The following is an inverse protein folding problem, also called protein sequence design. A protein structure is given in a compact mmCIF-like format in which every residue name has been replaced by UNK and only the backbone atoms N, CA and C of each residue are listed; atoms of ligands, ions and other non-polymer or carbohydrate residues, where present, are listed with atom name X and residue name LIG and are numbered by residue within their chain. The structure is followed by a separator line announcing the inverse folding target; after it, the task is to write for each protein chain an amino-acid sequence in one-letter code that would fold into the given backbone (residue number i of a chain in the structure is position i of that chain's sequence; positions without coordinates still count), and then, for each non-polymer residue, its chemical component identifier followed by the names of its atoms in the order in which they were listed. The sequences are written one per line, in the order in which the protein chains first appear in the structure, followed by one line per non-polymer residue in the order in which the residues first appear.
data_IF_453235454853
#
_entry.id   IF_453235454853
#
_cell.length_a   1.000
_cell.length_b   1.000
_cell.length_c   1.000
_cell.angle_alpha   90.00
_cell.angle_beta   90.00
_cell.angle_gamma   90.00
#
_symmetry.space_group_name_H-M   'P 1'
#
loop_
_entity.id
_entity.type
_entity.pdbx_description
1 polymer ?
#
# COMPACT_ATOMS: atom_id res chain seq x y z
N UNK A 1 -13.41 1.20 1.74
CA UNK A 1 -12.02 0.65 0.78
C UNK A 1 -13.03 0.03 -0.36
N UNK A 2 -12.96 0.61 -1.83
CA UNK A 2 -13.30 0.02 -2.73
C UNK A 2 -12.53 -1.03 -3.75
N UNK A 3 -12.40 -2.25 -3.40
CA UNK A 3 -11.45 -2.89 -3.75
C UNK A 3 -11.32 -3.32 -5.29
N UNK A 4 -12.76 -3.94 -5.96
CA UNK A 4 -13.47 -4.04 -7.22
C UNK A 4 -12.89 -2.59 -8.29
N UNK A 5 -13.36 -1.52 -7.54
CA UNK A 5 -12.78 -0.20 -8.44
C UNK A 5 -10.91 -0.44 -8.31
N UNK A 6 -10.39 -0.58 -7.50
CA UNK A 6 -8.86 -0.55 -7.85
C UNK A 6 -8.52 -1.38 -8.12
N UNK A 7 -9.43 -2.64 -8.38
CA UNK A 7 -8.75 -4.20 -9.33
C UNK A 7 -8.82 -3.15 -11.02
N UNK A 8 -10.00 -2.78 -11.28
CA UNK A 8 -10.33 -1.97 -12.71
C UNK A 8 -9.23 -1.14 -12.83
N UNK A 9 -8.89 0.02 -11.84
CA UNK A 9 -7.57 1.14 -12.50
C UNK A 9 -6.37 0.45 -12.50
N UNK A 10 -5.82 -0.55 -11.88
CA UNK A 10 -4.88 -1.30 -12.22
C UNK A 10 -4.79 -1.76 -13.36
N UNK A 11 -5.83 -2.52 -14.25
CA UNK A 11 -5.86 -3.23 -14.85
C UNK A 11 -6.03 -2.01 -16.15
N UNK A 12 -6.25 -0.86 -15.95
CA UNK A 12 -6.17 0.04 -17.19
C UNK A 12 -4.33 0.76 -17.15
N UNK A 13 -3.58 -0.01 -16.60
CA UNK A 13 -2.14 0.62 -16.52
C UNK A 13 -2.10 1.69 -15.71
N UNK A 14 -3.34 1.88 -15.04
CA UNK A 14 -2.97 3.05 -13.33
C UNK A 14 -2.09 3.14 -12.62
N UNK A 15 -0.38 3.50 -12.14
CA UNK A 15 0.15 3.20 -11.39
C UNK A 15 -0.45 4.14 -10.13
N UNK A 16 -0.76 3.10 -8.69
CA UNK A 16 -1.04 3.54 -7.48
C UNK A 16 -0.41 3.59 -6.34
N UNK A 17 0.01 4.31 -5.74
CA UNK A 17 0.75 4.48 -4.59
C UNK A 17 -0.36 3.98 -3.47
N UNK A 18 -0.15 2.89 -2.17
CA UNK A 18 -0.64 2.57 -1.28
C UNK A 18 0.26 3.18 -0.15
N UNK A 19 -0.41 4.10 0.99
CA UNK A 19 0.77 3.79 2.12
C UNK A 19 -0.27 3.40 3.10
N UNK A 20 0.46 2.79 4.01
CA UNK A 20 -0.25 1.68 5.16
C UNK A 20 0.91 2.13 6.42
N UNK A 21 0.14 0.95 7.46
CA UNK A 21 0.94 0.95 9.11
C UNK A 21 1.46 -0.74 8.66
N UNK A 22 2.83 -0.36 9.24
CA UNK A 22 3.54 -1.86 9.68
C UNK A 22 4.51 -1.74 10.41
N UNK A 23 4.64 -2.61 11.69
CA UNK A 23 5.43 -2.97 12.66
C UNK A 23 6.52 -3.12 12.24
N UNK A 24 7.49 -2.21 13.36
CA UNK A 24 9.22 -1.66 13.36
C UNK A 24 9.55 -2.15 14.18
N UNK A 25 10.55 -2.63 14.43
CA UNK A 25 11.35 -3.11 15.60
C UNK A 25 12.05 -1.77 16.50
N UNK A 26 12.17 -0.54 15.80
CA UNK A 26 12.83 0.21 16.09
C UNK A 26 11.36 1.60 16.44
N UNK A 27 11.30 1.43 18.17
CA UNK A 27 10.64 2.34 18.03
C UNK A 27 10.65 3.85 18.20
N UNK A 28 9.74 4.38 17.46
CA UNK A 28 9.88 6.09 17.48
C UNK A 28 10.11 7.20 18.69
N UNK A 29 11.42 7.79 18.32
CA UNK A 29 11.14 8.41 19.88
C UNK A 29 10.74 9.67 20.09
N UNK A 30 9.29 9.96 19.37
CA UNK A 30 8.84 11.61 19.52
C UNK A 30 7.61 10.72 20.01
N UNK A 31 6.91 9.71 19.41
CA UNK A 31 5.57 9.63 19.53
C UNK A 31 5.65 7.66 20.72
N UNK A 32 6.38 7.60 20.21
CA UNK A 32 6.95 6.04 21.28
C UNK A 32 6.10 4.92 20.56
N UNK A 33 5.90 5.09 19.09
CA UNK A 33 5.00 4.18 18.58
C UNK A 33 6.05 2.86 17.75
N UNK A 34 5.74 1.86 17.61
CA UNK A 34 6.28 0.67 17.29
C UNK A 34 6.09 0.44 15.66
N UNK A 35 5.05 1.05 15.09
CA UNK A 35 4.12 1.24 13.87
C UNK A 35 4.81 2.65 13.32
N UNK A 36 4.96 2.09 12.14
CA UNK A 36 5.83 3.35 10.81
C UNK A 36 4.77 2.94 9.80
N UNK A 37 4.54 4.22 8.85
CA UNK A 37 4.07 4.42 8.11
C UNK A 37 5.37 4.18 6.52
N UNK A 38 4.82 3.68 5.63
CA UNK A 38 5.45 3.64 4.22
C UNK A 38 4.39 3.89 3.03
N UNK A 39 4.89 3.98 2.00
CA UNK A 39 3.76 3.97 0.44
C UNK A 39 4.78 3.45 -0.61
N UNK A 40 4.44 2.34 -0.98
CA UNK A 40 4.59 1.44 -2.02
C UNK A 40 3.63 1.65 -3.31
N UNK A 41 4.32 0.98 -4.15
CA UNK A 41 3.79 0.58 -5.47
C UNK A 41 2.40 -0.62 -5.16
N UNK A 42 0.90 -0.51 -5.86
CA UNK A 42 0.31 -1.55 -5.95
C UNK A 42 0.29 -1.88 -7.08
N UNK A 43 0.44 -3.57 -6.75
CA UNK A 43 0.88 -4.15 -8.05
C UNK A 43 -0.80 -5.19 -8.15
N UNK A 44 -0.79 -5.32 -7.41
CA UNK A 44 -2.31 -6.53 -7.64
C UNK A 44 -3.58 -6.03 -6.61
N UNK A 45 -4.48 -6.66 -6.47
CA UNK A 45 -5.66 -6.50 -5.59
C UNK A 45 -6.61 -8.08 -5.31
N UNK A 46 -6.71 -8.15 -4.04
CA UNK A 46 -7.38 -9.35 -3.64
C UNK A 46 -8.99 -9.01 -3.50
N UNK A 47 -10.23 -8.77 -4.31
CA UNK A 47 -11.27 -8.33 -3.14
C UNK A 47 -11.53 -9.04 -2.71
N UNK A 48 -12.05 -10.61 -3.04
CA UNK A 48 -12.30 -11.70 -1.73
C UNK A 48 -11.63 -11.41 -0.39
N UNK A 49 -10.42 -10.88 -0.54
CA UNK A 49 -9.58 -11.40 0.84
C UNK A 49 -9.35 -9.84 1.53
N UNK A 50 -9.68 -8.95 1.10
CA UNK A 50 -9.82 -7.42 0.67
C UNK A 50 -8.77 -6.96 1.03
N UNK A 51 -7.52 -7.27 0.59
CA UNK A 51 -5.58 -7.44 0.64
C UNK A 51 -5.15 -6.91 -0.43
N UNK A 52 -4.43 -5.53 -0.51
CA UNK A 52 -3.45 -5.22 -1.32
C UNK A 52 -2.13 -6.06 -1.49
N UNK A 53 -1.72 -6.23 -2.68
CA UNK A 53 -0.37 -6.23 -3.07
C UNK A 53 0.59 -5.32 -3.50
N UNK A 54 1.71 -5.12 -2.88
CA UNK A 54 2.61 -3.95 -2.52
C UNK A 54 3.70 -4.00 -2.72
N UNK A 55 4.90 -3.34 -3.70
CA UNK A 55 5.88 -3.19 -3.69
C UNK A 55 6.96 -2.43 -3.67
N UNK A 56 7.92 -2.32 -2.69
CA UNK A 56 8.69 -1.04 -2.42
C UNK A 56 10.49 -1.55 -2.98
N UNK A 57 10.13 -0.91 -4.03
CA UNK A 57 11.71 -0.20 -4.77
C UNK A 57 12.41 -1.65 -4.76
N UNK A 58 11.90 -2.60 -5.21
CA UNK A 58 12.61 -3.82 -5.99
C UNK A 58 12.64 -4.44 -4.78
N UNK A 59 12.09 -4.52 -3.69
CA UNK A 59 12.49 -5.66 -2.54
C UNK A 59 10.97 -6.72 -2.66
N UNK A 60 10.96 -8.01 -2.04
CA UNK A 60 10.05 -8.71 -2.17
C UNK A 60 8.74 -8.21 -1.38
N UNK A 61 7.76 -8.44 -2.87
CA UNK A 61 5.96 -7.58 -2.57
C UNK A 61 5.49 -8.10 -1.42
N UNK A 62 4.60 -7.72 -0.82
CA UNK A 62 4.13 -8.36 0.63
C UNK A 62 2.29 -8.02 0.27
N UNK A 63 1.87 -8.36 1.02
CA UNK A 63 0.34 -8.44 1.09
C UNK A 63 0.03 -7.42 2.31
N UNK A 64 -1.20 -6.60 1.96
CA UNK A 64 -1.25 -5.55 3.21
C UNK A 64 -2.93 -5.68 3.14
N UNK A 65 -3.59 -5.40 4.51
CA UNK A 65 -4.74 -5.74 4.70
C UNK A 65 -5.14 -4.95 4.66
N UNK A 66 -6.61 -4.51 4.50
CA UNK A 66 -7.65 -3.24 4.38
C UNK A 66 -7.53 -2.62 5.91
N UNK A 67 -7.39 -2.48 7.01
CA UNK A 67 -6.69 -2.17 8.11
C UNK A 67 -5.74 -1.43 8.51
N UNK A 68 -4.28 -1.78 7.53
CA UNK A 68 -3.74 -1.28 7.74
C UNK A 68 -3.70 0.05 6.51
N UNK A 69 -4.27 -0.22 6.03
CA UNK A 69 -3.63 0.90 4.85
C UNK A 69 -4.76 2.87 4.77
N UNK A 70 -3.35 3.35 5.18
CA UNK A 70 -3.58 4.89 5.71
C UNK A 70 -4.34 5.55 4.14
N UNK A 71 -3.59 5.16 3.44
CA UNK A 71 -4.26 6.04 1.91
C UNK A 71 -3.52 5.76 1.09
N UNK A 72 -4.33 5.80 -0.39
CA UNK A 72 -4.51 5.26 -2.01
C UNK A 72 -4.59 6.66 -2.76
N UNK A 73 -3.62 6.84 -3.82
CA UNK A 73 -3.88 7.65 -4.49
C UNK A 73 -2.98 7.28 -5.63
N UNK A 74 -3.37 8.11 -7.07
CA UNK A 74 -2.47 7.65 -8.46
C UNK A 74 -1.15 8.30 -8.09
N UNK A 75 -0.16 7.76 -8.78
CA UNK A 75 0.98 8.16 -9.06
C UNK A 75 1.18 8.27 -10.31
N UNK A 76 1.95 10.36 -10.34
CA UNK A 76 1.97 10.88 -10.90
C UNK A 76 3.46 10.18 -11.89
N UNK A 77 3.11 10.32 -13.06
CA UNK A 77 4.30 9.59 -13.43
C UNK A 77 5.43 11.25 -13.77
N UNK A 78 6.26 11.71 -12.96
CA UNK A 78 7.20 12.91 -13.82
C UNK A 78 7.72 12.29 -15.03
N UNK A 79 7.31 13.04 -15.88
CA UNK A 79 7.84 12.94 -17.18
C UNK A 79 9.50 13.57 -17.15
#
# INVERSE_FOLDING_TARGET
MDFEKLDRELDKGKKIAVTYEYPSTIRDKATGSIYRQRTDELLDVAPERKRLFVRYKGKTPIWIEAYEVIRIEGMESKS
#
